data_IF_179362236761
#
_entry.id   IF_179362236761
#
_cell.length_a   1.000
_cell.length_b   1.000
_cell.length_c   1.000
_cell.angle_alpha   90.00
_cell.angle_beta   90.00
_cell.angle_gamma   90.00
#
_symmetry.space_group_name_H-M   'P 1'
#
loop_
_entity.id
_entity.type
_entity.pdbx_description
1 polymer ?
#
# COMPACT_ATOMS: atom_id res chain seq x y z
N UNK A 1 10.06 -14.26 -17.46
CA UNK A 1 11.30 -14.97 -15.81
C UNK A 1 9.84 -15.22 -14.90
N UNK A 2 10.42 -16.83 -14.14
CA UNK A 2 8.72 -16.86 -13.36
C UNK A 2 9.47 -16.45 -11.99
N UNK A 3 8.76 -15.78 -11.07
CA UNK A 3 8.92 -15.00 -10.06
C UNK A 3 9.60 -15.89 -8.98
N UNK A 4 9.31 -17.05 -9.27
CA UNK A 4 9.75 -18.24 -7.74
C UNK A 4 11.25 -18.72 -8.32
N UNK A 5 11.55 -18.28 -10.19
CA UNK A 5 12.92 -19.29 -10.04
C UNK A 5 13.95 -18.22 -9.48
N UNK A 6 14.12 -16.76 -9.42
CA UNK A 6 14.87 -15.59 -9.07
C UNK A 6 14.84 -16.04 -7.32
N UNK A 7 13.73 -16.10 -6.82
CA UNK A 7 13.96 -16.31 -5.64
C UNK A 7 14.64 -17.71 -5.01
N UNK A 8 14.72 -18.95 -5.82
CA UNK A 8 15.33 -19.78 -5.44
C UNK A 8 16.55 -19.77 -5.82
N UNK A 9 17.12 -19.22 -6.39
CA UNK A 9 18.83 -19.27 -6.92
C UNK A 9 19.18 -18.10 -5.38
N UNK A 10 18.60 -17.30 -4.76
CA UNK A 10 19.20 -16.64 -3.77
C UNK A 10 18.97 -17.66 -2.57
N UNK A 11 20.32 -18.54 -2.10
CA UNK A 11 20.02 -19.28 -0.45
C UNK A 11 20.21 -18.12 -0.06
N UNK A 12 19.81 -19.08 1.33
CA UNK A 12 19.19 -18.46 3.26
C UNK A 12 20.24 -17.00 2.92
N UNK A 13 21.47 -17.16 2.40
CA UNK A 13 22.28 -15.94 3.16
C UNK A 13 21.70 -14.50 1.99
N UNK A 14 21.05 -15.14 0.58
CA UNK A 14 20.68 -13.62 -0.20
C UNK A 14 19.40 -13.20 0.23
N UNK A 15 18.38 -13.88 1.30
CA UNK A 15 17.14 -13.96 1.49
C UNK A 15 17.45 -12.98 2.88
N UNK A 16 18.50 -12.77 3.47
CA UNK A 16 18.81 -12.13 4.80
C UNK A 16 19.85 -11.00 4.56
N UNK A 17 20.44 -10.51 3.30
CA UNK A 17 21.04 -9.69 2.59
C UNK A 17 20.24 -9.03 2.12
N UNK A 18 19.02 -9.12 0.99
CA UNK A 18 17.91 -8.04 1.01
C UNK A 18 17.04 -7.98 1.64
N UNK A 19 16.47 -8.72 2.63
CA UNK A 19 15.99 -8.01 3.97
C UNK A 19 16.64 -6.97 4.60
N UNK A 20 17.84 -7.12 5.31
CA UNK A 20 18.88 -5.97 5.69
C UNK A 20 19.05 -5.14 5.02
N UNK A 21 18.90 -5.26 3.41
CA UNK A 21 18.77 -3.93 2.42
C UNK A 21 17.87 -2.94 2.63
N UNK A 22 16.69 -3.67 2.64
CA UNK A 22 15.43 -3.06 2.70
C UNK A 22 14.85 -2.44 4.03
N UNK A 23 15.60 -2.27 4.91
CA UNK A 23 16.12 -1.88 6.36
C UNK A 23 16.92 -0.96 6.95
N UNK A 24 17.50 -0.55 5.91
CA UNK A 24 18.28 0.62 5.96
C UNK A 24 17.95 2.17 5.40
N UNK A 25 18.50 3.69 5.79
CA UNK A 25 18.10 4.48 5.04
C UNK A 25 18.79 4.46 3.66
N UNK A 26 17.62 4.91 2.68
CA UNK A 26 17.73 5.70 1.18
C UNK A 26 19.21 6.46 0.75
N UNK A 27 19.64 7.13 1.75
CA UNK A 27 21.16 7.44 1.42
C UNK A 27 22.25 6.40 1.51
N UNK A 28 22.42 5.35 1.84
CA UNK A 28 23.01 4.10 2.11
C UNK A 28 23.40 3.74 0.56
N UNK A 29 22.19 3.57 -0.30
CA UNK A 29 22.62 3.21 -1.44
C UNK A 29 22.32 4.18 -2.38
N UNK A 30 23.90 4.07 -3.38
CA UNK A 30 23.54 4.85 -4.86
C UNK A 30 22.48 4.25 -5.59
N UNK A 31 22.29 4.84 -6.80
CA UNK A 31 20.95 4.54 -7.71
C UNK A 31 21.52 3.05 -8.04
N UNK A 32 21.12 2.15 -7.79
CA UNK A 32 21.25 0.59 -8.08
C UNK A 32 20.03 -0.17 -8.34
N UNK A 33 20.06 -0.45 -9.58
CA UNK A 33 19.30 -0.43 -10.59
C UNK A 33 18.10 -1.78 -9.99
N UNK A 34 19.14 -2.71 -9.95
CA UNK A 34 19.02 -3.82 -8.71
C UNK A 34 18.02 -4.01 -7.45
N UNK A 35 18.43 -2.36 -6.57
CA UNK A 35 17.43 -2.29 -5.50
C UNK A 35 16.37 -1.44 -6.06
N UNK A 36 16.15 -1.02 -6.70
CA UNK A 36 14.78 -0.30 -7.32
C UNK A 36 14.37 -1.43 -8.12
N UNK A 37 14.59 -2.46 -8.66
CA UNK A 37 13.55 -3.77 -9.43
C UNK A 37 12.97 -4.19 -7.88
N UNK A 38 14.00 -4.63 -6.69
CA UNK A 38 13.87 -5.10 -5.58
C UNK A 38 12.62 -4.33 -4.95
N UNK A 39 12.87 -3.05 -4.76
CA UNK A 39 11.72 -2.36 -4.21
C UNK A 39 10.12 -2.34 -4.95
N UNK A 40 10.10 -2.33 -6.40
CA UNK A 40 9.22 -2.50 -7.14
C UNK A 40 8.77 -3.99 -7.10
N UNK A 41 9.03 -5.16 -7.24
CA UNK A 41 8.90 -6.39 -6.53
C UNK A 41 7.66 -6.23 -5.11
N UNK A 42 8.67 -5.90 -4.31
CA UNK A 42 8.28 -5.45 -3.13
C UNK A 42 6.77 -4.93 -2.66
N UNK A 43 6.87 -3.78 -3.49
CA UNK A 43 5.62 -2.83 -3.67
C UNK A 43 4.49 -3.57 -4.38
N UNK A 44 4.69 -3.85 -5.19
CA UNK A 44 3.58 -4.88 -6.60
C UNK A 44 3.11 -6.55 -5.27
N UNK A 45 4.05 -7.01 -5.06
CA UNK A 45 3.39 -8.39 -3.87
C UNK A 45 2.56 -7.51 -2.59
N UNK A 46 3.02 -6.35 -2.38
CA UNK A 46 1.86 -5.64 -1.42
C UNK A 46 0.63 -5.43 -1.31
N UNK A 47 1.23 -4.75 -2.90
CA UNK A 47 -0.40 -4.61 -3.60
C UNK A 47 -1.36 -5.54 -3.78
N UNK A 48 -0.57 -6.77 -4.34
CA UNK A 48 -1.32 -7.95 -4.43
C UNK A 48 -1.99 -8.33 -3.14
N UNK A 49 -1.14 -8.79 -2.59
CA UNK A 49 -1.36 -9.27 -0.87
C UNK A 49 -2.63 -8.45 -0.60
N UNK A 50 -2.73 -7.14 -0.58
CA UNK A 50 -3.42 -6.09 0.16
C UNK A 50 -5.37 -6.33 -1.02
N UNK A 51 -5.20 -6.20 -2.31
CA UNK A 51 -6.24 -6.71 -2.85
C UNK A 51 -6.85 -7.95 -2.85
N UNK A 52 -6.08 -9.33 -2.26
CA UNK A 52 -6.93 -10.22 -2.06
C UNK A 52 -7.41 -10.10 -0.88
N UNK A 53 -7.10 -9.44 0.50
CA UNK A 53 -7.65 -9.16 1.56
C UNK A 53 -8.79 -8.77 1.20
N UNK A 54 -8.87 -7.48 0.60
CA UNK A 54 -10.28 -6.65 0.30
C UNK A 54 -11.30 -7.15 -0.34
N UNK A 55 -11.36 -8.16 -0.99
CA UNK A 55 -11.84 -9.20 -2.26
C UNK A 55 -12.57 -9.97 -1.08
N UNK A 56 -11.54 -10.94 -0.16
CA UNK A 56 -12.08 -11.57 0.14
C UNK A 56 -12.56 -11.69 1.42
N UNK A 57 -12.27 -10.13 2.58
CA UNK A 57 -12.74 -10.50 3.76
C UNK A 57 -13.32 -8.96 3.64
N UNK A 58 -14.54 -8.45 4.23
CA UNK A 58 -15.48 -7.16 4.59
C UNK A 58 -14.50 -6.34 4.89
N UNK A 59 -13.85 -5.11 4.30
CA UNK A 59 -12.86 -4.08 4.38
C UNK A 59 -13.32 -3.35 5.73
N UNK A 60 -14.89 -3.34 6.01
CA UNK A 60 -15.29 -2.46 7.55
C UNK A 60 -14.33 -3.66 8.75
N UNK A 61 -13.71 -4.96 8.87
CA UNK A 61 -13.63 -5.14 10.06
C UNK A 61 -11.89 -5.44 9.65
N UNK A 62 -11.25 -5.09 8.27
CA UNK A 62 -10.15 -5.25 8.26
C UNK A 62 -8.94 -4.14 9.25
N UNK A 63 -8.12 -4.58 10.26
CA UNK A 63 -7.44 -3.58 10.87
C UNK A 63 -5.94 -4.18 10.08
N UNK A 64 -5.52 -3.20 9.38
CA UNK A 64 -4.02 -2.60 8.98
C UNK A 64 -3.15 -2.62 9.65
N UNK A 65 -3.14 -2.14 10.90
CA UNK A 65 -2.02 -1.86 11.66
C UNK A 65 -2.67 -2.53 12.81
N UNK A 66 -1.64 -2.34 14.37
CA UNK A 66 -2.25 -1.71 15.48
C UNK A 66 -2.56 -0.28 16.46
N UNK A 67 -2.42 0.25 15.11
CA UNK A 67 -2.53 1.66 15.08
C UNK A 67 -3.63 2.46 14.38
N UNK A 68 -4.26 1.69 14.01
CA UNK A 68 -5.24 2.33 12.81
C UNK A 68 -5.91 3.02 13.76
N UNK A 69 -6.60 3.12 14.42
CA UNK A 69 -7.43 4.14 15.15
C UNK A 69 -6.80 5.71 15.22
N UNK A 70 -5.95 5.59 15.22
CA UNK A 70 -4.76 6.67 15.30
C UNK A 70 -4.38 7.09 14.26
N UNK A 71 -4.12 6.97 13.12
CA UNK A 71 -3.65 6.65 12.05
C UNK A 71 -5.23 7.37 11.58
N UNK A 72 -5.92 6.89 11.50
CA UNK A 72 -7.35 7.64 10.72
C UNK A 72 -7.88 8.77 11.40
N UNK A 73 -7.55 9.32 12.90
CA UNK A 73 -8.17 10.26 13.46
C UNK A 73 -6.82 11.04 13.44
N UNK A 74 -5.97 11.16 13.19
CA UNK A 74 -4.91 12.38 12.68
C UNK A 74 -4.58 12.48 11.32
N UNK A 75 -5.33 11.56 10.31
CA UNK A 75 -5.61 11.41 9.22
C UNK A 75 -6.70 13.05 8.36
N UNK A 76 -7.80 12.46 9.09
CA UNK A 76 -8.87 13.13 9.42
C UNK A 76 -9.07 14.41 9.94
N UNK A 77 -8.07 14.63 10.76
CA UNK A 77 -7.83 16.04 11.48
C UNK A 77 -6.81 17.17 10.85
N UNK A 78 -5.88 16.38 10.10
CA UNK A 78 -4.74 16.74 9.26
C UNK A 78 -5.33 17.39 7.94
N UNK A 79 -6.39 16.06 7.51
CA UNK A 79 -6.87 15.96 5.76
C UNK A 79 -8.24 16.00 5.84
N UNK A 80 -9.19 17.26 6.72
CA UNK A 80 -10.43 16.62 7.03
C UNK A 80 -11.63 16.64 5.53
N UNK A 81 -11.25 17.46 4.57
CA UNK A 81 -11.78 17.18 3.26
C UNK A 81 -11.27 16.78 2.11
N UNK A 82 -10.05 15.46 2.43
CA UNK A 82 -9.49 15.21 1.41
C UNK A 82 -10.54 13.95 1.29
N UNK A 83 -10.77 14.07 -0.28
CA UNK A 83 -11.26 12.39 -0.88
C UNK A 83 -10.40 11.57 -1.20
N UNK A 84 -10.97 10.49 -0.66
CA UNK A 84 -10.19 9.33 -0.71
C UNK A 84 -10.56 7.96 -1.26
N UNK A 85 -11.98 8.38 -1.99
CA UNK A 85 -12.48 7.54 -3.20
C UNK A 85 -11.69 7.54 -4.62
N UNK A 86 -11.90 8.70 -5.18
CA UNK A 86 -10.99 9.12 -6.22
C UNK A 86 -9.96 9.87 -5.75
N UNK A 87 -8.30 9.99 -5.90
CA UNK A 87 -7.40 10.71 -5.55
C UNK A 87 -7.06 11.52 -6.99
N UNK A 88 -6.73 12.96 -6.25
CA UNK A 88 -6.13 13.14 -6.90
C UNK A 88 -4.35 13.08 -7.15
N UNK A 89 -3.88 12.69 -8.00
CA UNK A 89 -2.19 12.30 -8.14
C UNK A 89 -1.64 13.83 -7.32
N UNK A 90 -1.71 14.91 -8.23
CA UNK A 90 -1.25 15.84 -7.57
C UNK A 90 -1.46 16.39 -5.91
N UNK A 91 -2.08 15.80 -5.28
CA UNK A 91 -2.35 16.03 -3.27
C UNK A 91 -1.38 14.94 -3.11
N UNK A 92 -0.85 14.29 -3.75
CA UNK A 92 0.16 13.61 -3.10
C UNK A 92 1.54 13.43 -3.40
N UNK A 93 2.16 13.77 -5.10
CA UNK A 93 3.23 14.44 -5.54
C UNK A 93 3.54 15.68 -5.47
N UNK A 94 2.57 16.60 -5.26
CA UNK A 94 3.34 18.28 -5.98
C UNK A 94 4.30 18.35 -4.32
N UNK A 95 4.83 19.49 -4.85
CA UNK A 95 5.77 20.46 -3.77
C UNK A 95 4.98 20.37 -2.82
N UNK A 96 3.83 21.11 -2.66
CA UNK A 96 2.93 21.95 -1.56
C UNK A 96 2.80 20.64 -1.32
N UNK A 97 1.98 19.02 -1.93
CA UNK A 97 1.10 18.01 -1.19
C UNK A 97 2.93 17.43 -0.12
N UNK A 98 3.94 17.42 -0.76
CA UNK A 98 5.02 16.85 0.27
C UNK A 98 5.16 17.72 1.71
N UNK A 99 4.72 19.09 1.32
CA UNK A 99 5.08 20.14 2.86
C UNK A 99 4.34 19.78 4.14
N UNK A 100 2.70 19.66 3.41
CA UNK A 100 1.50 19.10 4.02
C UNK A 100 2.13 17.87 4.82
N UNK A 101 1.90 16.48 3.53
CA UNK A 101 2.53 15.24 3.80
C UNK A 101 3.58 14.61 5.36
N UNK A 102 4.27 15.59 4.74
CA UNK A 102 5.88 15.32 5.72
C UNK A 102 5.37 15.40 7.12
N UNK A 103 4.82 16.36 7.91
CA UNK A 103 4.26 16.39 9.41
C UNK A 103 3.68 15.25 9.67
N UNK A 104 2.67 14.90 9.33
CA UNK A 104 1.55 13.94 9.15
C UNK A 104 2.36 12.67 9.07
N UNK A 105 3.71 12.30 8.50
CA UNK A 105 4.32 10.98 8.05
C UNK A 105 5.34 11.15 9.31
N UNK A 106 6.18 11.89 9.10
CA UNK A 106 7.02 12.12 10.67
C UNK A 106 6.22 11.71 12.44
N UNK A 107 5.18 12.26 12.20
CA UNK A 107 4.12 11.79 13.12
C UNK A 107 4.38 10.10 14.06
N UNK A 108 4.29 9.23 12.77
CA UNK A 108 4.14 8.05 12.88
C UNK A 108 5.75 7.26 12.98
N UNK A 109 6.76 8.04 12.62
CA UNK A 109 8.36 7.74 13.06
C UNK A 109 8.62 6.05 13.76
N UNK A 110 8.10 6.43 14.83
CA UNK A 110 8.33 5.35 15.83
C UNK A 110 7.38 4.84 16.31
N UNK A 111 5.58 4.83 15.70
CA UNK A 111 4.70 4.37 15.88
C UNK A 111 4.59 3.27 14.92
N UNK A 112 4.92 3.04 14.08
CA UNK A 112 4.74 2.59 12.25
C UNK A 112 5.87 1.81 11.82
N UNK A 113 6.50 0.89 11.88
CA UNK A 113 7.29 -0.20 11.27
C UNK A 113 7.64 0.20 10.55
N UNK A 114 8.99 0.79 9.37
CA UNK A 114 8.95 1.47 7.88
C UNK A 114 7.72 2.36 7.26
N UNK A 115 7.36 2.97 8.38
CA UNK A 115 6.29 3.94 8.11
C UNK A 115 6.79 4.82 6.41
N UNK A 116 8.01 4.74 6.34
CA UNK A 116 8.23 5.90 5.29
C UNK A 116 8.67 4.28 4.07
N UNK A 117 8.40 3.62 3.96
CA UNK A 117 9.00 2.21 2.83
C UNK A 117 7.64 2.50 1.68
N UNK A 118 8.12 1.84 0.65
CA UNK A 118 7.53 2.74 -0.74
C UNK A 118 6.56 1.41 -0.56
N UNK A 119 5.23 2.16 -1.09
CA UNK A 119 4.49 1.32 -1.59
C UNK A 119 3.45 1.74 -2.60
N UNK A 120 2.61 0.79 -3.29
CA UNK A 120 1.82 1.06 -4.45
C UNK A 120 0.50 1.50 -3.89
N UNK A 121 -0.32 2.67 -4.77
CA UNK A 121 -1.97 2.79 -3.76
C UNK A 121 -2.60 3.13 -5.12
N UNK A 122 -3.98 2.86 -5.11
CA UNK A 122 -5.19 2.71 -6.08
C UNK A 122 -5.49 4.41 -6.02
N UNK A 123 -5.77 4.86 -7.36
CA UNK A 123 -5.97 6.30 -7.63
C UNK A 123 -8.00 6.25 -7.43
N UNK A 124 -8.17 5.19 -8.06
CA UNK A 124 -9.72 5.00 -7.93
C UNK A 124 -9.59 3.66 -6.45
N UNK A 125 -10.45 3.84 -6.07
CA UNK A 125 -10.70 2.51 -4.73
C UNK A 125 -11.65 1.73 -5.30
N UNK A 126 -12.23 1.72 -6.90
CA UNK A 126 -12.96 0.79 -7.23
C UNK A 126 -12.91 0.06 -8.44
N UNK A 127 -11.33 0.87 -8.60
CA UNK A 127 -10.65 -0.35 -9.97
C UNK A 127 -9.83 -1.35 -9.59
N UNK A 128 -8.60 -2.14 -10.39
CA UNK A 128 -8.09 -2.93 -10.14
C UNK A 128 -6.69 -2.08 -9.94
N UNK A 129 -5.45 -2.35 -9.31
CA UNK A 129 -4.21 -1.78 -9.65
C UNK A 129 -3.67 -1.92 -11.19
N UNK A 130 -3.58 -0.67 -11.98
CA UNK A 130 -3.30 -0.66 -13.23
C UNK A 130 -2.18 0.21 -13.30
N UNK A 131 -1.23 0.08 -14.66
CA UNK A 131 -0.44 1.68 -14.76
C UNK A 131 -1.29 2.97 -14.61
N UNK A 132 -2.36 2.83 -15.37
CA UNK A 132 -3.09 4.31 -15.19
C UNK A 132 -3.75 4.85 -13.55
N UNK A 133 -4.27 3.41 -12.57
CA UNK A 133 -4.92 3.64 -11.26
C UNK A 133 -3.97 3.39 -9.86
N UNK A 134 -2.82 3.56 -10.53
CA UNK A 134 -1.56 3.19 -9.16
C UNK A 134 -0.55 4.64 -9.48
N UNK A 135 -0.46 4.89 -8.07
CA UNK A 135 0.75 5.77 -7.64
C UNK A 135 1.35 5.07 -6.75
N UNK A 136 2.52 5.83 -6.50
CA UNK A 136 3.47 5.61 -5.21
C UNK A 136 3.43 6.12 -4.09
N UNK A 137 2.96 5.74 -2.92
CA UNK A 137 2.78 6.29 -1.71
C UNK A 137 3.79 5.34 -0.93
N UNK A 138 4.01 6.32 0.20
CA UNK A 138 4.63 5.91 1.75
C UNK A 138 4.10 4.91 2.06
N UNK A 139 4.40 4.02 3.19
CA UNK A 139 3.15 2.57 3.89
C UNK A 139 2.28 3.68 4.20
N UNK A 140 2.67 4.86 5.70
CA UNK A 140 1.89 5.38 6.31
C UNK A 140 1.15 6.34 5.56
N UNK A 141 1.40 6.91 4.09
CA UNK A 141 0.17 7.27 3.14
C UNK A 141 -1.05 5.95 2.88
N UNK A 142 -0.26 5.19 2.82
CA UNK A 142 -1.00 4.15 2.28
C UNK A 142 -2.22 3.55 3.15
N UNK A 143 -1.99 3.37 4.37
CA UNK A 143 -2.62 3.09 5.72
C UNK A 143 -3.58 4.03 6.03
N UNK A 144 -3.41 5.84 6.00
CA UNK A 144 -4.09 6.95 6.26
C UNK A 144 -5.39 6.46 5.16
N UNK A 145 -4.88 6.70 3.78
CA UNK A 145 -5.42 5.80 2.79
C UNK A 145 -6.55 5.74 2.54
N UNK A 146 -6.39 4.02 2.74
CA UNK A 146 -6.70 2.70 2.73
C UNK A 146 -7.67 2.26 4.18
N UNK A 147 -7.37 2.34 5.00
CA UNK A 147 -7.90 2.73 6.74
C UNK A 147 -9.19 3.61 6.12
N UNK A 148 -9.11 4.45 5.88
CA UNK A 148 -10.22 5.42 5.87
C UNK A 148 -11.27 4.70 4.60
N UNK A 149 -10.87 4.38 3.52
CA UNK A 149 -11.37 3.69 2.06
C UNK A 149 -12.13 2.72 3.12
N UNK A 150 -11.87 1.72 4.24
CA UNK A 150 -12.16 0.82 4.64
C UNK A 150 -13.45 0.85 5.40
N UNK A 151 -13.13 1.86 6.83
CA UNK A 151 -14.32 2.89 7.19
C UNK A 151 -15.08 3.02 7.17
N UNK A 152 -14.98 4.01 5.81
CA UNK A 152 -16.31 4.52 4.84
C UNK A 152 -16.77 3.82 3.92
N UNK A 153 -16.03 2.69 4.34
CA UNK A 153 -17.20 1.48 2.61
C UNK A 153 -16.49 1.79 1.27
N UNK A 154 -15.76 2.52 1.12
CA UNK A 154 -15.70 2.64 -0.04
C UNK A 154 -14.58 1.65 -1.10
N UNK A 155 -14.18 0.96 -0.14
CA UNK A 155 -13.34 -0.34 -0.33
C UNK A 155 -14.58 -1.53 -0.51
N UNK A 156 -15.51 -0.92 0.10
CA UNK A 156 -16.95 -2.65 0.03
C UNK A 156 -17.16 -2.79 -1.54
N UNK A 157 -16.98 -2.26 -2.48
CA UNK A 157 -17.27 -2.47 -4.16
C UNK A 157 -16.45 -3.46 -4.55
N UNK A 158 -15.07 -3.23 -4.16
CA UNK A 158 -14.15 -4.49 -4.11
C UNK A 158 -14.71 -5.74 -3.85
N UNK A 159 -14.99 -5.58 -2.29
CA UNK A 159 -14.92 -7.21 -1.61
C UNK A 159 -16.32 -7.90 -2.82
N UNK A 160 -18.13 -6.65 -2.83
CA UNK A 160 -19.05 -7.53 -3.16
C UNK A 160 -18.51 -7.95 -4.55
N UNK A 161 -17.62 -6.96 -5.48
CA UNK A 161 -17.09 -7.84 -6.81
C UNK A 161 -16.88 -9.04 -6.54
N UNK A 162 -15.34 -8.91 -5.61
CA UNK A 162 -14.65 -10.73 -5.59
C UNK A 162 -15.63 -11.39 -5.01
N UNK A 163 -16.98 -11.27 -4.42
CA UNK A 163 -17.90 -12.34 -3.84
C UNK A 163 -18.80 -12.35 -4.81
N UNK A 164 -19.15 -11.88 -5.70
CA UNK A 164 -20.20 -12.36 -6.91
C UNK A 164 -19.14 -13.30 -8.33
N UNK A 165 -17.94 -12.96 -8.44
CA UNK A 165 -16.78 -13.88 -8.78
C UNK A 165 -16.91 -15.09 -8.65
N UNK A 166 -16.05 -14.87 -7.19
CA UNK A 166 -15.89 -16.72 -6.60
C UNK A 166 -17.48 -17.68 -6.83
N UNK A 167 -18.87 -16.58 -6.26
CA UNK A 167 -20.15 -17.69 -6.79
C UNK A 167 -20.09 -17.91 -8.17
N UNK A 168 -20.06 -16.82 -9.01
CA UNK A 168 -20.19 -17.27 -10.34
C UNK A 168 -18.78 -18.65 -10.46
N UNK A 169 -17.90 -18.98 -10.29
CA UNK A 169 -17.16 -20.02 -10.66
C UNK A 169 -17.80 -21.28 -9.90
N UNK A 170 -18.40 -21.29 -8.39
CA UNK A 170 -18.69 -22.33 -8.14
C UNK A 170 -19.93 -23.04 -8.78
N UNK A 171 -20.49 -21.91 -9.34
CA UNK A 171 -21.88 -22.16 -10.09
C UNK A 171 -21.61 -23.12 -11.24
N UNK A 172 -20.51 -22.75 -11.81
CA UNK A 172 -20.14 -23.12 -12.83
C UNK A 172 -19.12 -24.66 -13.08
N UNK A 173 -18.63 -24.89 -12.13
CA UNK A 173 -17.99 -26.23 -11.88
C UNK A 173 -18.76 -27.24 -11.08
#
# INVERSE_FOLDING_TARGET
MDPGEVLASLGVEGAAAAAHALSLPAEAYGNDAQLEVMWAMKAYNHAEVYFNLISSVDPKYLKLTKTDDVIHTKFREDFPDFDVKVLDPELLKSAEAKEKWRPFCNHFENLVEDFNYGTLLRLDCEKDYTEENTIFATRIQFFAIEITRNREGYNKTVHDAGTKAKKQTKEQS
#
